data_IF_092943511832
#
_entry.id   IF_092943511832
#
_cell.length_a   1.000
_cell.length_b   1.000
_cell.length_c   1.000
_cell.angle_alpha   90.00
_cell.angle_beta   90.00
_cell.angle_gamma   90.00
#
_symmetry.space_group_name_H-M   'P 1'
#
loop_
_entity.id
_entity.type
_entity.pdbx_description
1 polymer ?
#
# COMPACT_ATOMS: atom_id res chain seq x y z
N UNK A 1 -5.49 6.31 -21.93
CA UNK A 1 -4.87 5.14 -21.45
C UNK A 1 -3.50 5.20 -20.55
N UNK A 2 -3.96 4.95 -19.58
CA UNK A 2 -2.60 4.71 -18.52
C UNK A 2 -1.70 4.77 -19.19
N UNK A 3 -0.44 5.80 -18.78
CA UNK A 3 1.14 5.54 -19.52
C UNK A 3 1.72 4.03 -19.16
N UNK A 4 1.91 3.88 -19.88
CA UNK A 4 3.22 3.10 -19.44
C UNK A 4 4.52 3.28 -18.45
N UNK A 5 4.72 2.99 -17.37
CA UNK A 5 5.70 3.47 -17.02
C UNK A 5 7.18 2.81 -17.66
N UNK A 6 7.45 3.66 -18.57
CA UNK A 6 8.83 3.10 -19.15
C UNK A 6 9.73 3.11 -18.79
N UNK A 7 10.00 3.46 -17.08
CA UNK A 7 11.16 3.37 -16.31
C UNK A 7 10.82 2.74 -15.41
N UNK A 8 11.09 1.39 -14.94
CA UNK A 8 10.98 0.31 -13.85
C UNK A 8 12.13 1.40 -12.50
N UNK A 9 12.69 1.86 -12.54
CA UNK A 9 13.62 2.61 -11.91
C UNK A 9 13.02 4.08 -10.99
N UNK A 10 11.98 4.73 -11.57
CA UNK A 10 11.50 5.89 -11.25
C UNK A 10 10.77 6.21 -9.99
N UNK A 11 10.32 6.28 -8.91
CA UNK A 11 9.70 6.84 -8.39
C UNK A 11 8.55 7.39 -8.45
N UNK A 12 7.22 7.58 -8.14
CA UNK A 12 6.30 8.17 -8.21
C UNK A 12 4.76 8.53 -7.34
N UNK A 13 4.19 9.37 -7.42
CA UNK A 13 3.14 9.89 -6.46
C UNK A 13 1.46 9.30 -7.74
N UNK A 14 0.85 8.72 -7.41
CA UNK A 14 -0.41 8.16 -7.82
C UNK A 14 -1.79 8.89 -7.26
N UNK A 15 -2.60 9.26 -7.64
CA UNK A 15 -3.99 9.97 -7.00
C UNK A 15 -4.94 8.93 -7.38
N UNK A 16 -5.97 8.31 -6.48
CA UNK A 16 -6.80 7.61 -6.82
C UNK A 16 -7.84 7.67 -6.12
N UNK A 17 -9.23 7.36 -6.15
CA UNK A 17 -10.14 7.35 -5.61
C UNK A 17 -11.19 5.90 -5.42
N UNK A 18 -11.56 5.53 -3.85
CA UNK A 18 -12.21 4.27 -4.03
C UNK A 18 -13.54 4.82 -2.80
N UNK A 19 -14.82 4.52 -3.52
CA UNK A 19 -16.29 5.02 -3.25
C UNK A 19 -16.71 3.86 -3.00
N UNK A 20 -16.91 3.11 -1.98
CA UNK A 20 -17.41 2.06 -1.51
C UNK A 20 -19.02 2.26 -1.51
N UNK A 21 -19.84 1.43 -2.41
CA UNK A 21 -21.35 1.13 -2.59
C UNK A 21 -21.80 0.03 -1.59
N UNK A 22 -20.39 -0.72 -1.17
CA UNK A 22 -20.96 -2.16 -0.43
C UNK A 22 -19.75 -2.05 0.61
N UNK A 23 -20.62 -2.64 2.09
CA UNK A 23 -19.65 -2.92 2.79
C UNK A 23 -18.87 -3.90 2.24
N UNK A 24 -17.69 -4.40 3.26
CA UNK A 24 -16.36 -5.64 2.76
C UNK A 24 -17.15 -7.12 2.86
N UNK A 25 -18.12 -7.18 4.05
CA UNK A 25 -18.85 -8.86 3.67
C UNK A 25 -19.81 -8.69 2.69
N UNK A 26 -19.98 -7.63 2.20
CA UNK A 26 -20.78 -8.01 0.84
C UNK A 26 -20.44 -7.69 -0.61
N UNK A 27 -19.04 -7.41 -0.52
CA UNK A 27 -18.51 -7.54 -1.79
C UNK A 27 -18.06 -8.59 -2.24
N UNK A 28 -17.85 -9.09 -3.45
CA UNK A 28 -17.58 -10.41 -4.00
C UNK A 28 -15.82 -10.28 -4.21
N UNK A 29 -15.32 -10.43 -3.18
CA UNK A 29 -13.56 -10.45 -2.96
C UNK A 29 -13.03 -11.96 -4.22
N UNK A 30 -11.76 -11.00 -4.57
CA UNK A 30 -11.24 -12.41 -5.98
C UNK A 30 -10.58 -13.53 -4.87
N UNK A 31 -10.42 -14.33 -5.67
CA UNK A 31 -9.26 -16.16 -4.59
C UNK A 31 -8.38 -15.06 -4.09
N UNK A 32 -7.52 -13.76 -4.76
CA UNK A 32 -6.38 -13.52 -3.69
C UNK A 32 -6.90 -12.22 -2.77
N UNK A 33 -8.11 -11.72 -2.77
CA UNK A 33 -8.81 -10.91 -1.99
C UNK A 33 -9.43 -11.62 -0.59
N UNK A 34 -9.43 -13.13 -0.82
CA UNK A 34 -10.09 -13.81 0.09
C UNK A 34 -9.24 -14.94 0.82
N UNK A 35 -7.84 -15.15 0.39
CA UNK A 35 -6.64 -15.72 0.65
C UNK A 35 -6.04 -14.50 1.62
N UNK A 36 -5.84 -13.41 1.13
CA UNK A 36 -5.48 -11.91 2.25
C UNK A 36 -6.39 -11.80 3.40
N UNK A 37 -7.90 -12.27 3.58
CA UNK A 37 -8.78 -12.03 4.66
C UNK A 37 -8.84 -13.24 5.45
N UNK A 38 -8.09 -14.33 5.07
CA UNK A 38 -8.01 -15.43 6.14
C UNK A 38 -7.14 -16.54 6.11
N UNK A 39 -5.91 -16.05 5.96
CA UNK A 39 -4.42 -16.48 5.94
C UNK A 39 -3.80 -15.48 7.37
N UNK A 40 -3.32 -16.27 8.48
CA UNK A 40 -2.65 -15.46 9.70
C UNK A 40 -1.63 -14.38 8.47
N UNK A 41 -1.80 -13.03 9.42
CA UNK A 41 -0.75 -12.36 9.00
C UNK A 41 0.60 -12.35 10.15
N UNK A 42 1.05 -11.09 10.23
CA UNK A 42 2.42 -11.18 11.42
C UNK A 42 1.93 -10.45 12.68
N UNK A 43 0.44 -10.17 12.55
CA UNK A 43 -0.59 -9.22 13.91
C UNK A 43 -0.70 -8.55 13.40
N UNK A 44 -1.82 -7.76 14.16
CA UNK A 44 -2.26 -6.40 13.63
C UNK A 44 -3.51 -6.28 13.56
N UNK A 45 -4.22 -4.81 12.82
CA UNK A 45 -5.61 -4.76 12.88
C UNK A 45 -5.74 -4.15 11.15
N UNK A 46 -4.87 -4.53 10.42
CA UNK A 46 -4.89 -3.78 8.76
C UNK A 46 -5.37 -4.44 7.88
N UNK A 47 -6.25 -6.05 8.11
CA UNK A 47 -6.08 -6.95 6.88
C UNK A 47 -6.98 -6.56 6.34
N UNK A 48 -8.39 -5.57 6.61
CA UNK A 48 -9.37 -5.00 6.11
C UNK A 48 -8.70 -3.94 4.75
N UNK A 49 -7.96 -3.40 5.11
CA UNK A 49 -6.88 -2.47 4.00
C UNK A 49 -5.73 -2.82 3.23
N UNK A 50 -5.47 -4.61 3.64
CA UNK A 50 -4.44 -5.09 2.54
C UNK A 50 -5.89 -5.58 1.96
N UNK A 51 -6.98 -5.91 2.18
CA UNK A 51 -7.83 -6.74 1.29
C UNK A 51 -8.01 -6.09 0.07
N UNK A 52 -8.57 -5.10 0.14
CA UNK A 52 -8.92 -3.99 -0.17
C UNK A 52 -8.22 -2.98 -1.10
N UNK A 53 -6.71 -2.90 -0.46
CA UNK A 53 -5.65 -2.43 -1.66
C UNK A 53 -5.12 -3.51 -2.45
N UNK A 54 -5.40 -4.95 -2.07
CA UNK A 54 -5.09 -6.07 -3.28
C UNK A 54 -6.25 -5.69 -4.45
N UNK A 55 -7.56 -5.77 -3.97
CA UNK A 55 -8.82 -5.58 -4.59
C UNK A 55 -8.84 -4.89 -5.80
N UNK A 56 -8.07 -3.49 -4.98
CA UNK A 56 -8.15 -2.00 -6.23
C UNK A 56 -6.81 -2.20 -7.27
N UNK A 57 -5.40 -3.29 -6.80
CA UNK A 57 -4.76 -3.40 -7.82
C UNK A 57 -5.17 -4.72 -9.16
N UNK A 58 -6.08 -5.36 -8.34
CA UNK A 58 -6.75 -6.68 -8.85
C UNK A 58 -7.72 -6.05 -10.30
N UNK A 59 -8.42 -5.52 -9.50
CA UNK A 59 -9.62 -4.88 -10.35
C UNK A 59 -9.03 -3.51 -11.56
N UNK A 60 -8.31 -2.67 -10.93
CA UNK A 60 -7.74 -1.73 -11.81
C UNK A 60 -6.42 -1.82 -12.59
N UNK A 61 -5.65 -3.39 -12.63
CA UNK A 61 -4.45 -3.13 -12.88
C UNK A 61 -4.22 -4.64 -13.17
N UNK A 62 -4.86 -5.27 -13.46
CA UNK A 62 -5.18 -7.45 -12.95
C UNK A 62 -3.92 -7.50 -12.38
N UNK A 63 -3.69 -6.94 -11.18
CA UNK A 63 -2.74 -7.77 -10.18
C UNK A 63 -3.13 -9.23 -9.42
N UNK A 64 -1.98 -9.87 -9.74
CA UNK A 64 -2.40 -11.34 -9.35
C UNK A 64 -1.73 -11.39 -7.90
N UNK A 65 -2.68 -12.00 -6.70
CA UNK A 65 -1.51 -12.35 -5.74
C UNK A 65 -0.50 -13.63 -5.70
N UNK A 66 0.97 -13.09 -4.95
CA UNK A 66 1.49 -14.30 -5.25
C UNK A 66 2.02 -15.16 -3.64
N UNK A 67 2.38 -13.89 -3.00
CA UNK A 67 2.42 -13.97 -1.53
C UNK A 67 1.81 -13.39 -0.46
N UNK A 68 1.39 -13.42 0.54
CA UNK A 68 0.58 -12.66 1.27
C UNK A 68 1.81 -12.44 2.41
N UNK A 69 1.80 -11.74 3.45
CA UNK A 69 2.80 -10.85 4.37
C UNK A 69 4.29 -11.78 4.95
N UNK A 70 3.36 -13.22 5.58
CA UNK A 70 4.00 -14.36 6.35
C UNK A 70 4.54 -15.12 5.32
N UNK A 71 4.41 -15.31 3.71
CA UNK A 71 5.25 -16.16 2.80
C UNK A 71 6.11 -15.78 1.96
N UNK A 72 6.57 -14.49 2.64
CA UNK A 72 7.82 -14.07 2.14
C UNK A 72 8.83 -13.85 3.19
N UNK A 73 9.81 -14.17 2.40
CA UNK A 73 11.37 -14.75 3.32
C UNK A 73 12.07 -13.62 3.84
N UNK A 74 12.62 -13.18 4.33
CA UNK A 74 13.45 -12.55 5.21
C UNK A 74 14.74 -12.75 5.88
N UNK A 75 15.85 -12.05 5.44
CA UNK A 75 17.39 -12.30 6.41
C UNK A 75 18.47 -11.07 5.91
N UNK A 76 18.54 -10.36 7.50
CA UNK A 76 18.21 -10.95 8.73
C UNK A 76 17.00 -11.49 9.05
N UNK A 77 16.27 -11.82 10.20
CA UNK A 77 15.30 -11.82 10.93
C UNK A 77 15.23 -11.08 11.37
N UNK A 78 13.91 -10.66 11.33
CA UNK A 78 13.63 -9.23 12.12
C UNK A 78 13.93 -7.76 11.15
N UNK A 79 12.80 -6.69 11.26
CA UNK A 79 12.61 -5.98 10.53
C UNK A 79 11.43 -5.39 10.10
N UNK A 80 11.11 -4.27 9.01
CA UNK A 80 9.94 -4.17 8.25
C UNK A 80 9.64 -5.42 7.48
N UNK A 81 8.35 -5.92 6.85
CA UNK A 81 8.31 -6.58 5.98
C UNK A 81 7.33 -5.93 5.15
N UNK A 82 7.18 -6.58 4.17
CA UNK A 82 6.36 -6.13 3.00
C UNK A 82 4.16 -7.07 3.59
N UNK A 83 3.50 -6.13 3.28
CA UNK A 83 1.98 -6.49 3.40
C UNK A 83 1.72 -8.15 2.44
N UNK A 84 2.06 -7.94 1.14
CA UNK A 84 1.94 -8.82 0.08
C UNK A 84 2.84 -8.43 -1.13
N UNK A 85 2.78 -9.54 -2.43
CA UNK A 85 3.67 -8.88 -3.52
C UNK A 85 2.92 -9.70 -4.14
N UNK A 86 2.88 -9.13 -4.99
CA UNK A 86 1.82 -9.59 -6.63
C UNK A 86 2.82 -9.56 -8.15
N UNK A 87 1.83 -9.99 -8.63
CA UNK A 87 2.21 -10.39 -10.41
C UNK A 87 1.05 -9.21 -11.19
N UNK A 88 1.87 -8.05 -11.39
CA UNK A 88 1.65 -7.02 -12.45
C UNK A 88 2.19 -6.84 -13.78
N UNK A 89 2.26 -6.96 -15.16
CA UNK A 89 2.49 -6.78 -16.33
C UNK A 89 3.86 -7.14 -16.03
N UNK A 90 3.87 -8.74 -15.95
CA UNK A 90 4.68 -9.76 -16.08
C UNK A 90 6.13 -9.53 -14.55
N UNK A 91 6.05 -8.91 -13.91
CA UNK A 91 6.56 -8.70 -12.84
C UNK A 91 6.18 -8.86 -11.56
N UNK A 92 6.88 -9.30 -10.90
CA UNK A 92 6.38 -9.30 -9.28
C UNK A 92 6.51 -7.62 -8.71
N UNK A 93 5.62 -7.49 -7.65
CA UNK A 93 5.30 -6.04 -7.18
C UNK A 93 5.15 -6.39 -5.84
N UNK A 94 6.27 -5.98 -4.88
CA UNK A 94 6.02 -5.94 -3.74
C UNK A 94 5.42 -4.70 -3.03
N UNK A 95 3.71 -4.43 -2.06
CA UNK A 95 2.87 -4.10 -1.82
C UNK A 95 3.00 -3.99 -0.37
N UNK A 96 3.38 -2.78 -0.05
CA UNK A 96 3.12 -2.12 1.55
C UNK A 96 1.97 -1.06 1.66
N UNK A 97 0.93 -1.09 2.64
CA UNK A 97 -0.24 -0.79 3.40
C UNK A 97 -0.14 0.34 4.69
N UNK A 98 -0.93 1.43 4.32
CA UNK A 98 -0.86 2.09 5.50
C UNK A 98 -2.10 3.02 5.12
N UNK A 99 -2.35 3.46 6.94
CA UNK A 99 -3.45 4.57 6.68
C UNK A 99 -3.06 5.68 6.91
N UNK A 100 -3.70 6.77 6.29
CA UNK A 100 -3.01 8.29 6.59
C UNK A 100 -4.28 8.74 7.63
N UNK A 101 -4.08 8.37 8.95
CA UNK A 101 -5.64 8.76 9.57
C UNK A 101 -4.90 9.61 10.89
N UNK A 102 -5.17 10.56 11.81
CA UNK A 102 -5.19 10.41 13.55
C UNK A 102 -6.32 10.43 14.15
N UNK A 103 -6.41 9.58 14.65
CA UNK A 103 -7.32 9.48 16.26
C UNK A 103 -7.47 11.07 16.90
N UNK A 104 -6.27 11.69 17.09
CA UNK A 104 -7.02 13.16 17.87
C UNK A 104 -6.12 13.71 17.33
N UNK A 105 -6.98 15.26 16.64
CA UNK A 105 -6.82 16.20 16.09
C UNK A 105 -7.19 16.10 14.81
N UNK A 106 -6.16 17.36 13.61
CA UNK A 106 -6.30 17.14 12.27
C UNK A 106 -4.90 16.66 12.09
N UNK A 107 -5.23 15.58 10.60
CA UNK A 107 -3.98 15.31 10.03
C UNK A 107 -2.62 16.19 9.47
N UNK A 108 -1.84 16.59 9.68
CA UNK A 108 -1.33 17.60 9.27
C UNK A 108 -0.02 17.54 8.21
N UNK A 109 0.89 18.40 7.88
CA UNK A 109 2.24 18.14 6.88
C UNK A 109 2.69 17.66 7.43
N UNK A 110 3.40 17.65 9.23
CA UNK A 110 3.80 16.69 9.64
C UNK A 110 4.18 15.72 9.42
N UNK A 111 2.46 15.22 9.78
CA UNK A 111 2.26 13.82 10.00
C UNK A 111 1.95 12.95 9.04
N UNK A 112 1.87 13.78 7.66
CA UNK A 112 2.02 12.97 6.21
C UNK A 112 3.74 13.11 6.45
N UNK A 113 4.41 13.73 6.72
CA UNK A 113 5.70 13.89 5.97
C UNK A 113 6.67 12.63 6.89
N UNK A 114 6.19 12.20 8.32
CA UNK A 114 6.38 11.15 9.21
C UNK A 114 5.73 9.94 9.38
N UNK A 115 4.97 10.08 8.16
CA UNK A 115 4.46 8.86 7.97
C UNK A 115 4.97 8.25 6.76
N UNK A 116 5.19 9.20 5.75
CA UNK A 116 5.68 8.58 4.08
C UNK A 116 7.46 8.28 5.00
N UNK A 117 7.97 9.15 5.60
CA UNK A 117 9.37 9.16 5.84
C UNK A 117 9.55 7.61 6.04
N UNK A 118 8.80 7.39 7.32
CA UNK A 118 8.87 5.83 8.04
C UNK A 118 9.02 4.95 7.12
N UNK A 119 7.41 5.15 6.38
CA UNK A 119 6.95 3.67 5.74
C UNK A 119 7.90 3.56 4.57
N UNK A 120 8.19 4.14 3.71
CA UNK A 120 8.97 4.61 2.68
C UNK A 120 10.75 4.03 2.97
N UNK A 121 11.29 4.50 4.12
CA UNK A 121 12.20 3.37 4.73
C UNK A 121 12.00 1.84 5.04
N UNK A 122 10.89 2.13 5.69
CA UNK A 122 10.48 0.29 6.12
C UNK A 122 10.65 -0.74 4.39
N UNK A 123 9.91 -0.01 3.59
CA UNK A 123 10.14 -0.77 2.30
C UNK A 123 11.20 -0.99 1.64
N UNK A 124 12.13 0.32 1.65
CA UNK A 124 13.66 0.26 1.39
C UNK A 124 14.27 -1.35 2.11
N UNK A 125 14.38 -1.43 3.62
CA UNK A 125 14.69 -2.07 4.36
C UNK A 125 13.83 -3.65 4.21
N UNK A 126 12.40 -3.70 3.88
CA UNK A 126 11.86 -5.32 3.57
C UNK A 126 12.85 -5.85 2.09
N UNK A 127 12.89 -4.56 1.18
CA UNK A 127 13.42 -5.08 0.01
C UNK A 127 14.66 -5.30 0.07
N UNK A 128 15.69 -4.93 0.53
CA UNK A 128 17.28 -5.39 1.05
C UNK A 128 16.85 -6.98 1.64
N UNK A 129 16.24 -7.21 2.80
CA UNK A 129 16.25 -7.66 3.67
C UNK A 129 15.51 -9.50 3.01
N UNK A 130 14.43 -9.17 2.05
CA UNK A 130 14.05 -10.24 1.21
C UNK A 130 14.85 -10.99 0.43
N UNK A 131 14.59 -11.95 0.82
CA UNK A 131 15.50 -13.39 0.01
C UNK A 131 14.11 -13.57 -1.49
N UNK A 132 13.54 -12.97 -1.54
CA UNK A 132 12.11 -12.44 -2.70
C UNK A 132 12.91 -11.35 -3.54
N UNK A 133 12.60 -11.67 -4.97
CA UNK A 133 12.90 -10.42 -5.72
C UNK A 133 11.73 -10.06 -6.63
N UNK A 134 11.44 -8.83 -6.51
CA UNK A 134 10.29 -8.14 -7.05
C UNK A 134 11.36 -6.49 -7.97
N UNK A 135 10.91 -6.24 -8.84
CA UNK A 135 11.29 -4.96 -9.65
C UNK A 135 10.89 -3.61 -9.33
N UNK A 136 9.54 -3.29 -8.62
CA UNK A 136 8.76 -2.59 -8.24
C UNK A 136 8.60 -2.74 -6.50
N UNK A 137 8.12 -1.53 -6.09
CA UNK A 137 7.12 -1.89 -4.73
C UNK A 137 5.79 -0.41 -4.93
N UNK A 138 5.23 -0.79 -4.34
CA UNK A 138 4.08 0.04 -4.12
C UNK A 138 4.02 -0.12 -2.95
N UNK A 139 3.71 1.89 -2.07
CA UNK A 139 3.08 1.72 -0.99
C UNK A 139 1.85 2.86 -1.07
N UNK A 140 1.04 1.58 -0.64
CA UNK A 140 -0.36 2.16 -0.87
C UNK A 140 -1.08 3.09 0.01
N UNK A 141 -1.23 4.00 0.09
CA UNK A 141 -1.70 5.24 1.21
C UNK A 141 -3.15 4.69 1.15
N UNK A 142 -3.88 4.46 2.21
CA UNK A 142 -5.79 5.12 2.34
C UNK A 142 -5.76 6.26 2.83
N UNK A 143 -6.60 7.45 2.55
CA UNK A 143 -6.44 8.77 3.36
C UNK A 143 -7.84 8.90 3.12
N UNK A 144 -8.26 9.71 4.50
CA UNK A 144 -9.78 9.56 5.09
C UNK A 144 -10.63 11.15 4.01
N UNK A 145 -10.17 11.66 3.35
CA UNK A 145 -10.32 12.78 2.86
C UNK A 145 -9.37 13.16 1.46
N UNK A 146 -9.86 14.11 0.81
CA UNK A 146 -9.57 14.44 -0.41
C UNK A 146 -8.34 15.93 0.36
N UNK A 147 -8.51 16.71 1.31
CA UNK A 147 -7.81 17.22 2.55
C UNK A 147 -6.26 16.54 2.69
N UNK A 148 -6.74 15.61 3.07
CA UNK A 148 -5.42 14.52 3.64
C UNK A 148 -4.76 13.78 2.63
N UNK A 149 -5.53 14.05 1.29
CA UNK A 149 -5.15 13.21 0.38
C UNK A 149 -3.75 14.51 -0.51
N UNK A 150 -4.18 15.62 -0.73
CA UNK A 150 -3.38 16.93 -0.96
C UNK A 150 -2.50 17.13 0.08
N UNK A 151 -1.98 16.82 1.32
CA UNK A 151 -0.96 16.66 2.15
C UNK A 151 -0.40 15.84 1.81
N UNK A 152 -0.60 14.33 2.34
CA UNK A 152 0.33 13.24 1.47
C UNK A 152 0.88 13.66 0.28
N UNK A 153 0.34 14.51 -0.89
CA UNK A 153 0.97 15.13 -1.87
C UNK A 153 1.92 15.92 -1.46
N UNK A 154 1.50 17.07 -0.75
CA UNK A 154 2.85 17.97 -0.30
C UNK A 154 3.88 17.31 0.00
N UNK A 155 3.65 16.55 1.16
CA UNK A 155 4.89 15.78 1.90
C UNK A 155 5.62 14.82 0.72
N UNK A 156 5.03 14.26 -0.08
CA UNK A 156 5.56 13.63 -0.69
C UNK A 156 6.56 14.34 -1.66
N UNK A 157 6.06 15.96 -1.82
CA UNK A 157 7.22 16.50 -2.91
C UNK A 157 8.67 16.45 -2.24
N UNK A 158 8.57 16.70 -0.69
CA UNK A 158 9.95 17.20 0.79
C UNK A 158 10.84 15.79 0.45
N UNK A 159 9.98 14.33 -0.03
CA UNK A 159 10.74 13.22 0.56
C UNK A 159 11.94 13.64 -0.50
N UNK A 160 12.99 12.92 -0.25
CA UNK A 160 14.32 12.69 -0.98
C UNK A 160 14.35 11.81 -1.61
N UNK A 161 15.05 11.66 -3.12
CA UNK A 161 15.16 11.22 -3.96
C UNK A 161 15.57 9.46 -3.24
N UNK A 162 16.21 9.20 -2.58
CA UNK A 162 17.33 7.90 -1.92
C UNK A 162 16.09 7.33 -1.64
N UNK A 163 14.96 8.29 -0.63
CA UNK A 163 14.06 7.55 0.64
C UNK A 163 12.84 7.10 -0.97
N UNK A 164 12.45 8.10 -1.51
CA UNK A 164 11.81 7.44 -2.81
C UNK A 164 12.15 6.13 -4.05
N UNK A 165 13.09 5.64 -3.27
CA UNK A 165 13.98 4.71 -4.29
C UNK A 165 13.06 4.61 -5.64
N UNK A 166 12.54 3.12 -5.69
CA UNK A 166 11.96 2.57 -7.09
C UNK A 166 10.67 2.44 -6.28
N UNK A 167 9.45 3.04 -5.52
CA UNK A 167 8.64 2.96 -5.08
C UNK A 167 7.37 3.90 -5.75
N UNK A 168 6.50 3.55 -5.69
CA UNK A 168 5.25 4.53 -6.41
C UNK A 168 4.48 4.50 -4.86
N UNK A 169 4.19 5.49 -4.64
CA UNK A 169 3.34 5.74 -3.36
C UNK A 169 1.68 6.19 -4.71
N UNK A 170 0.88 5.28 -3.94
CA UNK A 170 -0.82 5.23 -4.18
C UNK A 170 -1.16 5.94 -3.10
N UNK A 171 -1.81 6.50 -3.42
CA UNK A 171 -2.74 7.40 -2.76
C UNK A 171 -4.00 7.60 -2.75
N UNK A 172 -5.26 6.64 -2.11
CA UNK A 172 -6.28 6.43 -2.37
C UNK A 172 -7.76 7.28 -1.38
N UNK A 173 -8.04 8.20 -2.19
CA UNK A 173 -8.90 8.65 -1.03
C UNK A 173 -9.93 7.52 -0.77
N UNK A 174 -10.68 7.58 0.22
CA UNK A 174 -11.46 6.20 0.32
C UNK A 174 -12.65 7.46 0.74
N UNK A 175 -14.18 7.13 0.20
CA UNK A 175 -15.40 7.30 0.61
C UNK A 175 -16.19 6.49 0.98
N UNK A 176 -17.42 6.38 1.72
CA UNK A 176 -17.74 5.36 2.59
C UNK A 176 -17.51 4.20 3.17
N UNK A 177 -15.87 4.56 2.90
CA UNK A 177 -15.05 3.36 3.45
C UNK A 177 -14.88 2.93 5.19
N UNK A 178 -14.99 3.75 6.21
CA UNK A 178 -14.52 3.70 7.29
C UNK A 178 -14.20 2.48 7.84
N UNK A 179 -14.60 1.47 7.45
CA UNK A 179 -14.30 0.00 8.01
C UNK A 179 -12.84 -0.12 7.24
N UNK A 180 -12.31 1.16 6.05
CA UNK A 180 -10.67 0.57 6.10
C UNK A 180 -9.80 1.25 7.32
N UNK A 181 -10.23 2.21 7.73
CA UNK A 181 -9.83 2.89 9.02
C UNK A 181 -9.71 2.45 9.96
N UNK A 182 -10.67 1.80 10.38
CA UNK A 182 -11.46 0.90 11.93
C UNK A 182 -10.22 0.07 12.03
N UNK A 183 -10.03 -0.57 13.18
CA UNK A 183 -9.69 -1.66 13.49
C UNK A 183 -11.15 -2.59 14.11
N UNK A 184 -11.40 -3.35 13.18
CA UNK A 184 -12.67 -4.08 13.03
C UNK A 184 -13.68 -4.31 14.18
#
# INVERSE_FOLDING_TARGET
MPSLVNNDSIAGVVVTKFVAVKELRRMHLTVGGHRLLTVPNAGGSSVISEVLSFEVLNRCFCAKLKKTEMEVSYFPLGGSITDYTCEMYQCTVAVSVTRAMKYNGEFCLEDAQRLLNKKLKGVIQSTRNSLDKWRKQILHVWSTSHHVTEILVQAYNTVESDVKANTVVMITTAENADYIFNNG
#
